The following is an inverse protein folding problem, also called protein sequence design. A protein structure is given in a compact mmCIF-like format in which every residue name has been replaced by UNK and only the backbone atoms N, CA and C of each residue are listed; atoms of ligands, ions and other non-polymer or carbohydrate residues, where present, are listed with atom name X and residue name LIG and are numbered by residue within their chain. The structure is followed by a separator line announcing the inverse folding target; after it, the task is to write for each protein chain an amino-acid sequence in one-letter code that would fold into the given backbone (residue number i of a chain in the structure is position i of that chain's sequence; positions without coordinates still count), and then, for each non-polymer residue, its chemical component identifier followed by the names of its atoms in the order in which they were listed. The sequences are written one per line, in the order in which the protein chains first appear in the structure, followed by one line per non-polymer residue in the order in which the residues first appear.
data_IF_724339411088
#
_entry.id   IF_724339411088
#
_cell.length_a   1.000
_cell.length_b   1.000
_cell.length_c   1.000
_cell.angle_alpha   90.00
_cell.angle_beta   90.00
_cell.angle_gamma   90.00
#
_symmetry.space_group_name_H-M   'P 1'
#
loop_
_entity.id
_entity.type
_entity.pdbx_description
1 polymer ?
#
# COMPACT_ATOMS: atom_id res chain seq x y z
N UNK A 1 54.50 -18.81 -15.90
CA UNK A 1 53.50 -19.17 -14.03
C UNK A 1 52.58 -18.14 -13.69
N UNK A 2 51.10 -18.42 -14.16
CA UNK A 2 50.30 -18.22 -12.83
C UNK A 2 50.23 -17.15 -12.24
N UNK A 3 48.87 -15.64 -12.12
CA UNK A 3 47.83 -16.12 -12.30
C UNK A 3 47.52 -14.50 -12.04
N UNK A 4 46.83 -13.75 -12.56
CA UNK A 4 45.42 -13.81 -12.92
C UNK A 4 44.65 -12.54 -12.07
N UNK A 5 44.94 -11.79 -12.85
CA UNK A 5 43.91 -10.11 -12.48
C UNK A 5 42.49 -10.55 -11.93
N UNK A 6 42.14 -10.58 -10.88
CA UNK A 6 40.69 -11.12 -10.81
C UNK A 6 40.03 -9.60 -10.73
N UNK A 7 38.71 -9.34 -11.82
CA UNK A 7 38.17 -9.03 -11.98
C UNK A 7 37.01 -8.97 -11.16
N UNK A 8 36.67 -8.77 -10.11
CA UNK A 8 35.35 -9.40 -9.34
C UNK A 8 34.82 -7.40 -9.05
N UNK A 9 34.15 -6.76 -9.73
CA UNK A 9 33.02 -6.19 -9.38
C UNK A 9 31.68 -7.15 -8.59
N UNK A 10 31.89 -6.31 -7.77
CA UNK A 10 30.48 -6.66 -6.73
C UNK A 10 30.09 -5.34 -6.02
N UNK A 11 29.72 -4.33 -6.39
CA UNK A 11 28.39 -3.63 -6.15
C UNK A 11 28.31 -3.58 -4.68
N UNK A 12 28.77 -2.38 -4.32
CA UNK A 12 27.77 -1.35 -3.82
C UNK A 12 26.58 -2.08 -2.95
N UNK A 13 27.26 -2.00 -1.78
CA UNK A 13 26.00 -2.33 -0.60
C UNK A 13 25.38 -0.60 -0.40
N UNK A 14 24.51 -0.47 -1.26
CA UNK A 14 23.92 0.81 -0.94
C UNK A 14 22.53 -0.19 0.20
N UNK A 15 23.17 0.35 1.29
CA UNK A 15 22.56 0.14 1.98
C UNK A 15 20.97 0.69 1.86
N UNK A 16 19.89 -0.02 1.60
CA UNK A 16 18.83 0.90 1.48
C UNK A 16 18.07 1.19 2.43
N UNK A 17 18.60 2.28 3.35
CA UNK A 17 17.75 2.75 4.43
C UNK A 17 16.75 3.40 3.64
N UNK A 18 15.66 2.25 3.39
CA UNK A 18 14.28 2.55 3.00
C UNK A 18 13.92 3.48 4.63
N UNK A 19 14.68 4.17 4.96
CA UNK A 19 13.96 5.34 5.72
C UNK A 19 12.42 5.56 5.26
N UNK A 20 11.65 4.59 5.98
CA UNK A 20 9.98 4.82 5.40
C UNK A 20 10.18 6.46 5.84
N UNK A 21 9.62 7.37 4.80
CA UNK A 21 9.30 8.22 4.59
C UNK A 21 8.13 8.68 5.25
N UNK A 22 8.13 8.87 6.73
CA UNK A 22 6.31 8.96 7.40
C UNK A 22 6.25 10.23 7.10
N UNK A 23 6.15 10.91 5.70
CA UNK A 23 5.99 12.12 4.73
C UNK A 23 5.19 12.28 3.91
N UNK A 24 5.43 10.92 2.83
CA UNK A 24 4.95 10.69 1.54
C UNK A 24 3.19 10.44 1.24
N UNK A 25 2.89 9.47 2.71
CA UNK A 25 1.50 8.89 2.55
C UNK A 25 0.53 9.49 2.33
N UNK A 26 0.31 10.67 2.45
CA UNK A 26 -1.08 11.61 2.59
C UNK A 26 -1.58 11.73 1.22
N UNK A 27 -1.03 11.29 -0.19
CA UNK A 27 -1.71 11.40 -1.64
C UNK A 27 -2.65 10.15 -1.77
N UNK A 28 -2.59 9.08 -1.83
CA UNK A 28 -2.32 7.99 -1.68
C UNK A 28 -3.80 7.44 -0.82
N UNK A 29 -3.98 8.38 0.15
CA UNK A 29 -4.64 7.20 1.54
C UNK A 29 -6.46 7.80 1.08
N UNK A 30 -7.03 6.86 1.67
CA UNK A 30 -8.63 7.49 2.44
C UNK A 30 -8.96 6.49 3.78
N UNK A 31 -9.74 7.78 4.24
CA UNK A 31 -10.21 7.09 5.25
C UNK A 31 -11.76 6.81 5.22
N UNK A 32 -12.07 5.16 5.49
CA UNK A 32 -13.28 5.00 5.35
C UNK A 32 -13.60 4.91 6.55
N UNK A 33 -15.11 5.32 7.06
CA UNK A 33 -15.51 5.15 8.37
C UNK A 33 -17.07 5.35 8.36
N UNK A 34 -17.99 4.49 9.27
CA UNK A 34 -19.18 4.87 9.73
C UNK A 34 -18.98 5.29 10.86
N UNK A 35 -20.60 5.30 11.36
CA UNK A 35 -20.77 5.66 12.90
C UNK A 35 -20.04 5.06 14.03
N UNK A 36 -19.77 3.49 13.58
CA UNK A 36 -18.97 2.81 14.59
C UNK A 36 -17.61 2.36 14.54
N UNK A 37 -17.01 2.41 13.39
CA UNK A 37 -15.24 2.50 13.41
C UNK A 37 -14.69 3.03 11.81
N UNK A 38 -13.65 3.32 11.45
CA UNK A 38 -12.64 3.90 10.91
C UNK A 38 -11.58 3.17 10.51
N UNK A 39 -11.44 2.69 8.99
CA UNK A 39 -10.25 2.41 8.47
C UNK A 39 -9.14 3.01 7.50
N UNK A 40 -7.78 3.39 7.41
CA UNK A 40 -7.05 3.49 6.65
C UNK A 40 -6.79 2.76 5.43
N UNK A 41 -7.16 3.31 4.39
CA UNK A 41 -6.67 2.59 2.54
C UNK A 41 -5.89 3.54 1.74
N UNK A 42 -5.15 2.75 1.68
CA UNK A 42 -3.95 3.28 1.18
C UNK A 42 -3.21 2.48 -0.01
N UNK A 43 -2.73 3.23 -1.08
CA UNK A 43 -1.92 2.66 -1.84
C UNK A 43 -0.41 2.64 -1.54
N UNK A 44 0.89 1.71 -1.18
CA UNK A 44 2.19 1.69 -1.38
C UNK A 44 2.94 0.62 -2.04
N UNK A 45 3.92 1.07 -2.84
CA UNK A 45 4.41 0.41 -3.90
C UNK A 45 3.52 -0.18 -4.52
N UNK A 46 2.41 0.04 -5.20
CA UNK A 46 1.35 -1.05 -5.62
C UNK A 46 0.76 -1.60 -5.68
N UNK A 47 0.56 -1.86 -4.31
CA UNK A 47 -0.24 -2.54 -3.26
C UNK A 47 -0.62 -1.92 -2.08
N UNK A 48 -2.22 -2.14 -1.56
CA UNK A 48 -2.93 -2.01 -0.80
C UNK A 48 -2.61 -1.82 0.59
N UNK A 49 -2.41 -1.18 0.99
CA UNK A 49 -2.60 -1.23 3.11
C UNK A 49 -4.22 -0.93 3.25
N UNK A 50 -4.78 -1.77 4.37
CA UNK A 50 -5.28 -1.97 4.93
C UNK A 50 -5.95 -1.50 6.12
N UNK A 51 -5.40 -0.74 7.01
CA UNK A 51 -5.40 -0.44 8.58
C UNK A 51 -3.87 -1.03 8.75
N UNK A 52 -3.26 -0.65 8.32
CA UNK A 52 -1.88 -1.61 8.03
C UNK A 52 -2.00 -3.04 7.62
N UNK A 53 -2.57 -3.54 7.10
CA UNK A 53 -2.13 -4.61 6.39
C UNK A 53 -1.47 -4.65 5.11
N UNK A 54 -0.57 -5.38 4.65
CA UNK A 54 -0.76 -5.09 3.12
C UNK A 54 -1.67 -6.16 2.19
N UNK A 55 -1.91 -5.64 1.72
CA UNK A 55 -2.84 -6.65 0.77
C UNK A 55 -2.31 -6.59 -0.60
N UNK A 56 -1.79 -7.87 -1.38
CA UNK A 56 -1.54 -7.98 -2.70
C UNK A 56 -2.22 -7.29 -3.76
N UNK A 57 -1.69 -6.50 -5.17
CA UNK A 57 -2.89 -5.76 -5.50
C UNK A 57 -2.24 -6.75 -6.83
N UNK A 58 -2.92 -8.20 -7.34
CA UNK A 58 -2.17 -9.29 -8.05
C UNK A 58 -2.92 -8.37 -9.57
N UNK A 59 -3.70 -7.57 -9.64
CA UNK A 59 -5.12 -7.22 -10.64
C UNK A 59 -4.82 -5.92 -11.52
N UNK A 60 -3.33 -5.11 -10.65
CA UNK A 60 -3.24 -3.76 -11.26
C UNK A 60 -4.77 -2.78 -10.55
N UNK A 61 -5.15 -3.17 -9.91
CA UNK A 61 -6.73 -2.11 -9.64
C UNK A 61 -6.11 -1.23 -8.68
N UNK A 62 -6.66 0.15 -9.02
CA UNK A 62 -6.71 1.70 -8.48
C UNK A 62 -6.85 1.54 -7.38
N UNK A 63 -6.51 2.20 -6.27
CA UNK A 63 -6.98 2.73 -5.22
C UNK A 63 -8.55 3.47 -5.15
N UNK A 64 -8.77 3.92 -6.38
CA UNK A 64 -9.96 4.72 -6.31
C UNK A 64 -10.98 3.34 -6.51
N UNK A 65 -10.35 2.07 -7.24
CA UNK A 65 -11.38 1.01 -7.65
C UNK A 65 -11.84 0.13 -6.24
N UNK A 66 -10.82 0.10 -5.33
CA UNK A 66 -10.67 -0.41 -4.15
C UNK A 66 -11.77 0.27 -3.43
N UNK A 67 -11.52 1.40 -2.80
CA UNK A 67 -12.11 2.25 -2.22
C UNK A 67 -14.15 2.18 -3.11
N UNK A 68 -14.03 2.30 -3.84
CA UNK A 68 -15.11 2.31 -4.54
C UNK A 68 -16.26 1.30 -4.32
N UNK A 69 -15.19 0.19 -4.39
CA UNK A 69 -16.06 -1.32 -4.28
C UNK A 69 -15.93 -1.26 -2.24
N UNK A 70 -15.26 -1.14 -1.93
CA UNK A 70 -15.66 -0.84 -0.18
C UNK A 70 -17.15 -0.25 -0.03
N UNK A 71 -17.35 1.40 -0.40
CA UNK A 71 -18.33 1.75 -0.20
C UNK A 71 -19.61 1.42 -1.14
N UNK A 72 -19.31 0.04 -2.01
CA UNK A 72 -20.57 -0.20 -2.74
C UNK A 72 -20.92 -1.67 -2.02
N UNK A 73 -19.76 -1.96 -1.04
CA UNK A 73 -20.28 -3.47 -0.10
C UNK A 73 -21.29 -4.18 -0.89
N UNK A 74 -20.83 -4.75 -2.18
CA UNK A 74 -21.29 -5.65 -3.01
C UNK A 74 -21.69 -6.99 -2.05
N UNK A 75 -20.98 -7.68 -1.08
CA UNK A 75 -21.32 -8.46 0.12
C UNK A 75 -22.20 -8.35 0.81
N UNK A 76 -22.85 -6.96 1.14
CA UNK A 76 -23.33 -6.84 2.13
C UNK A 76 -22.51 -7.01 3.46
N UNK A 77 -21.79 -6.61 3.49
CA UNK A 77 -20.72 -7.04 5.04
C UNK A 77 -21.19 -6.27 6.16
N UNK A 78 -21.87 -6.35 6.70
CA UNK A 78 -21.95 -5.25 8.22
C UNK A 78 -21.07 -4.64 8.66
N UNK A 79 -19.90 -4.64 8.54
CA UNK A 79 -18.73 -3.94 9.06
C UNK A 79 -18.71 -2.84 7.84
N UNK A 80 -19.39 -3.09 7.12
CA UNK A 80 -18.55 -1.83 5.90
C UNK A 80 -20.47 -1.11 5.62
N UNK A 81 -21.20 -1.38 5.96
CA UNK A 81 -22.57 -0.36 5.95
C UNK A 81 -22.32 0.57 6.59
N UNK A 82 -23.32 1.44 5.74
CA UNK A 82 -23.03 3.43 5.83
C UNK A 82 -21.30 3.65 5.76
N UNK A 83 -20.53 2.75 5.30
CA UNK A 83 -19.15 3.05 5.07
C UNK A 83 -18.89 4.28 3.81
N UNK A 84 -17.97 5.26 4.43
CA UNK A 84 -18.29 6.38 3.63
C UNK A 84 -16.39 6.92 3.27
N UNK A 85 -15.90 6.48 2.04
CA UNK A 85 -14.42 7.20 1.97
C UNK A 85 -14.23 8.57 1.58
N UNK A 86 -13.34 9.11 2.44
CA UNK A 86 -12.46 10.67 2.17
C UNK A 86 -10.99 10.37 2.12
N UNK A 87 -10.79 10.93 0.88
CA UNK A 87 -9.33 11.09 0.91
C UNK A 87 -8.31 12.08 1.82
N UNK A 88 -7.18 11.58 2.92
CA UNK A 88 -7.20 12.05 4.03
C UNK A 88 -6.02 13.57 3.25
#
# INVERSE_FOLDING_TARGET
MNKGVNFLAAIFLIGILISCKKDDVSENCYVCSNEIESIDVCEENGNFVVDGEVIPNENGASLEDLVRAVEANPDNNPNLEGVTCRRK
#
